data_IF_920676763387
#
_entry.id   IF_920676763387
#
_cell.length_a   1.000
_cell.length_b   1.000
_cell.length_c   1.000
_cell.angle_alpha   90.00
_cell.angle_beta   90.00
_cell.angle_gamma   90.00
#
_symmetry.space_group_name_H-M   'P 1'
#
loop_
_entity.id
_entity.type
_entity.pdbx_description
1 polymer ?
#
# COMPACT_ATOMS: atom_id res chain seq x y z
N UNK A 1 13.14 4.90 -0.76
CA UNK A 1 12.11 4.33 0.28
C UNK A 1 12.08 2.67 0.22
N UNK A 2 12.22 2.20 1.53
CA UNK A 2 11.93 0.74 1.41
C UNK A 2 10.95 0.62 1.94
N UNK A 3 9.45 0.21 1.58
CA UNK A 3 8.65 -0.51 2.26
C UNK A 3 7.81 -1.37 2.26
N UNK A 4 7.52 -2.05 3.60
CA UNK A 4 6.89 -3.40 3.51
C UNK A 4 5.47 -3.45 3.83
N UNK A 5 4.78 -4.39 3.04
CA UNK A 5 3.82 -4.53 2.68
C UNK A 5 2.69 -5.94 2.51
N UNK A 6 1.65 -6.35 2.06
CA UNK A 6 1.31 -7.08 1.66
C UNK A 6 -0.19 -6.92 1.09
N UNK A 7 -0.16 -7.60 -0.32
CA UNK A 7 -1.59 -7.56 -1.22
C UNK A 7 -2.80 -8.51 -0.53
N UNK A 8 -3.77 -8.47 -0.48
CA UNK A 8 -4.78 -9.35 -0.15
C UNK A 8 -5.89 -8.93 -1.53
N UNK A 9 -6.24 -10.27 -1.94
CA UNK A 9 -7.54 -9.80 -2.94
C UNK A 9 -8.64 -11.35 -2.45
N UNK A 10 -9.77 -10.67 -2.11
CA UNK A 10 -11.10 -11.36 -1.76
C UNK A 10 -12.12 -11.13 -2.81
N UNK A 11 -12.95 -11.98 -2.52
CA UNK A 11 -14.30 -11.83 -3.16
C UNK A 11 -15.15 -11.43 -2.17
N UNK A 12 -15.84 -10.68 -2.39
CA UNK A 12 -17.02 -9.29 -1.91
C UNK A 12 -18.34 -10.57 -1.29
N UNK A 13 -18.39 -10.19 0.29
CA UNK A 13 -19.49 -11.04 0.71
C UNK A 13 -20.85 -11.01 0.31
N UNK A 14 -21.97 -11.74 -0.62
CA UNK A 14 -22.85 -11.39 -0.64
C UNK A 14 -24.19 -12.42 0.34
N UNK A 15 -25.07 -12.27 0.39
CA UNK A 15 -26.48 -13.32 1.07
C UNK A 15 -26.32 -14.28 0.09
N UNK A 16 -25.97 -15.46 0.77
CA UNK A 16 -25.81 -17.03 0.37
C UNK A 16 -24.42 -17.16 -0.46
N UNK A 17 -23.56 -16.09 -0.16
CA UNK A 17 -22.10 -17.00 -0.73
C UNK A 17 -21.28 -15.86 -1.09
N UNK A 18 -20.77 -16.01 -2.14
CA UNK A 18 -19.66 -14.72 -2.68
C UNK A 18 -20.21 -14.18 -4.18
N UNK A 19 -20.01 -12.96 -4.42
CA UNK A 19 -20.07 -12.35 -5.44
C UNK A 19 -18.78 -12.51 -6.79
N UNK A 20 -19.05 -13.25 -7.63
CA UNK A 20 -18.59 -14.33 -8.69
C UNK A 20 -17.50 -13.39 -9.48
N UNK A 21 -17.69 -12.18 -9.48
CA UNK A 21 -17.40 -10.87 -9.74
C UNK A 21 -16.62 -10.01 -9.52
N UNK A 22 -17.40 -9.62 -8.42
CA UNK A 22 -16.72 -8.39 -7.34
C UNK A 22 -15.90 -8.79 -6.06
N UNK A 23 -14.61 -8.11 -6.55
CA UNK A 23 -13.22 -8.35 -5.23
C UNK A 23 -12.78 -7.26 -4.82
N UNK A 24 -12.42 -7.28 -3.52
CA UNK A 24 -11.97 -6.47 -2.85
C UNK A 24 -10.45 -6.82 -2.93
N UNK A 25 -9.93 -5.51 -3.60
CA UNK A 25 -8.46 -5.85 -4.04
C UNK A 25 -7.71 -4.88 -2.60
N UNK A 26 -6.92 -5.05 -2.34
CA UNK A 26 -6.56 -4.11 -0.89
C UNK A 26 -4.84 -4.64 -0.87
N UNK A 27 -4.20 -3.20 -0.26
CA UNK A 27 -2.60 -3.75 0.04
C UNK A 27 -2.66 -2.75 1.34
N UNK A 28 -1.92 -3.43 2.40
CA UNK A 28 -1.78 -2.95 3.56
C UNK A 28 0.17 -2.85 3.66
N UNK A 29 0.81 -1.74 3.84
CA UNK A 29 1.95 -1.93 4.40
C UNK A 29 2.50 -0.34 4.94
N UNK A 30 3.80 -0.55 5.26
CA UNK A 30 4.31 0.46 6.21
C UNK A 30 5.89 1.30 5.85
N UNK A 31 6.29 2.22 6.46
CA UNK A 31 7.37 2.78 5.81
C UNK A 31 7.72 3.86 6.29
N UNK A 32 9.68 3.92 6.18
CA UNK A 32 10.04 3.49 5.30
C UNK A 32 11.15 2.38 6.65
N UNK A 33 11.36 1.47 6.10
CA UNK A 33 11.50 -0.33 6.68
C UNK A 33 12.46 0.28 8.39
N UNK A 34 13.06 0.48 7.96
CA UNK A 34 14.20 0.85 8.86
C UNK A 34 14.09 2.36 10.32
N UNK A 35 12.98 3.10 9.96
CA UNK A 35 12.66 3.49 10.70
C UNK A 35 10.77 3.73 10.41
N UNK A 36 9.71 2.97 10.78
CA UNK A 36 8.39 3.14 10.32
C UNK A 36 8.09 4.49 10.96
N UNK A 37 7.15 5.18 10.13
CA UNK A 37 6.87 6.61 10.45
C UNK A 37 5.14 6.29 10.15
N UNK A 38 4.93 5.58 9.39
CA UNK A 38 3.54 6.00 8.72
C UNK A 38 3.38 3.88 8.15
N UNK A 39 1.65 3.44 8.29
CA UNK A 39 0.88 2.83 7.84
C UNK A 39 -0.20 2.95 6.85
N UNK A 40 -0.19 2.25 5.70
CA UNK A 40 -1.19 2.71 4.80
C UNK A 40 -1.94 1.40 4.25
N UNK A 41 -3.25 1.36 4.12
CA UNK A 41 -3.98 0.69 3.79
C UNK A 41 -4.62 1.24 2.62
N UNK A 42 -4.64 0.67 1.36
CA UNK A 42 -5.59 1.10 0.17
C UNK A 42 -6.30 -0.29 0.33
N UNK A 43 -7.32 0.10 -0.12
CA UNK A 43 -8.72 -0.63 -0.11
C UNK A 43 -9.50 0.03 -1.42
N UNK A 44 -9.80 -1.21 -2.73
CA UNK A 44 -10.47 -1.04 -3.11
C UNK A 44 -11.63 -2.36 -3.59
N UNK A 45 -12.97 -1.54 -3.57
CA UNK A 45 -13.91 -2.25 -3.84
C UNK A 45 -14.36 -2.04 -5.54
N UNK A 46 -14.65 -3.52 -5.83
CA UNK A 46 -14.96 -3.72 -7.07
C UNK A 46 -14.31 -2.74 -8.01
N UNK A 47 -12.95 -2.87 -8.43
CA UNK A 47 -11.63 -2.42 -9.16
C UNK A 47 -12.01 -2.90 -10.74
N UNK A 48 -12.20 -1.84 -11.56
CA UNK A 48 -12.56 -2.06 -12.74
C UNK A 48 -11.19 -2.69 -13.87
N UNK A 49 -10.61 -2.11 -13.77
CA UNK A 49 -9.07 -2.54 -14.93
C UNK A 49 -8.40 -3.88 -14.44
N UNK A 50 -8.70 -4.27 -13.27
CA UNK A 50 -8.17 -5.55 -12.71
C UNK A 50 -8.56 -6.29 -11.21
N UNK A 51 -9.00 -7.35 -11.27
CA UNK A 51 -9.40 -8.08 -10.40
C UNK A 51 -8.41 -8.60 -9.00
N UNK A 52 -7.22 -8.25 -9.47
CA UNK A 52 -6.28 -8.41 -8.94
C UNK A 52 -5.50 -7.52 -7.67
N UNK A 53 -5.19 -7.32 -6.49
CA UNK A 53 -4.60 -6.40 -5.88
C UNK A 53 -2.87 -5.80 -6.32
N UNK A 54 -2.32 -7.16 -6.70
CA UNK A 54 -1.03 -6.54 -7.61
C UNK A 54 -1.39 -6.07 -8.48
N UNK A 55 -2.16 -5.83 -9.30
CA UNK A 55 -2.31 -4.81 -10.63
C UNK A 55 -2.91 -3.55 -10.27
N UNK A 56 -3.39 -3.88 -9.03
CA UNK A 56 -4.57 -2.15 -8.83
C UNK A 56 -3.95 -1.45 -7.25
N UNK A 57 -4.20 -2.14 -6.41
CA UNK A 57 -4.12 -1.57 -4.76
C UNK A 57 -2.40 -1.15 -4.88
N UNK A 58 -1.44 -2.41 -4.96
CA UNK A 58 -0.17 -2.48 -4.88
C UNK A 58 0.47 -0.99 -5.48
N UNK A 59 0.11 -0.87 -6.86
CA UNK A 59 0.56 0.15 -7.57
C UNK A 59 0.37 1.79 -6.79
N UNK A 60 -1.20 1.54 -6.86
CA UNK A 60 -1.78 2.44 -5.96
C UNK A 60 -1.29 3.00 -4.98
N UNK A 61 -1.20 2.42 -3.45
CA UNK A 61 -0.54 1.91 -2.39
C UNK A 61 1.01 2.97 -2.44
N UNK A 62 2.17 2.37 -4.12
CA UNK A 62 3.36 2.84 -4.06
C UNK A 62 3.31 4.19 -4.62
N UNK A 63 2.49 4.72 -5.26
CA UNK A 63 2.05 6.32 -5.67
C UNK A 63 1.65 6.72 -4.44
N UNK A 64 1.09 6.79 -3.70
CA UNK A 64 0.43 7.23 -2.60
C UNK A 64 1.40 7.26 -1.12
N UNK A 65 2.60 6.18 -1.24
CA UNK A 65 3.58 6.23 -0.21
C UNK A 65 4.86 7.05 -0.18
N UNK A 66 5.14 6.85 -2.00
CA UNK A 66 6.13 7.96 -2.48
C UNK A 66 5.84 9.71 -2.36
N UNK A 67 4.52 9.95 -2.57
CA UNK A 67 4.35 11.71 -2.51
C UNK A 67 3.98 11.87 -0.87
N UNK A 68 3.46 10.54 0.14
CA UNK A 68 3.24 11.10 1.40
C UNK A 68 4.35 11.18 2.10
N UNK A 69 5.34 10.16 1.69
CA UNK A 69 6.50 10.88 2.58
C UNK A 69 7.29 12.26 2.49
N UNK A 70 7.35 12.19 0.72
CA UNK A 70 7.66 14.20 0.80
C UNK A 70 6.92 15.11 1.32
N UNK A 71 5.28 14.56 1.10
CA UNK A 71 4.37 15.74 2.07
C UNK A 71 4.84 15.77 3.89
N UNK A 72 5.11 14.52 4.09
CA UNK A 72 5.22 14.33 5.34
C UNK A 72 6.79 14.63 5.95
N UNK A 73 7.30 15.50 5.52
CA UNK A 73 8.93 15.39 5.63
C UNK A 73 10.24 14.19 6.00
N UNK A 74 9.56 13.28 5.87
CA UNK A 74 10.43 11.92 5.52
C UNK A 74 11.34 11.51 4.75
N UNK A 75 12.55 11.64 5.32
CA UNK A 75 14.01 11.51 4.56
C UNK A 75 13.91 10.39 4.12
N UNK A 76 14.51 10.24 2.90
CA UNK A 76 14.61 8.64 2.26
C UNK A 76 16.35 8.73 3.20
N UNK A 77 16.55 7.12 3.13
CA UNK A 77 17.23 6.20 4.07
C UNK A 77 18.63 6.65 4.22
N UNK A 78 18.94 7.02 2.86
CA UNK A 78 20.64 7.61 2.41
C UNK A 78 20.75 8.62 3.30
N UNK A 79 19.78 9.57 3.22
CA UNK A 79 19.66 10.84 3.47
C UNK A 79 19.80 10.43 5.07
N UNK A 80 19.32 9.95 5.72
CA UNK A 80 19.05 9.58 7.31
C UNK A 80 20.23 8.93 7.72
N UNK A 81 20.58 8.29 7.47
CA UNK A 81 22.11 7.94 7.59
C UNK A 81 23.44 8.66 7.39
N UNK A 82 23.10 9.87 6.95
CA UNK A 82 24.42 10.67 6.21
C UNK A 82 24.39 12.15 8.17
N UNK A 83 22.88 12.16 8.48
CA UNK A 83 22.61 12.90 9.33
C UNK A 83 22.61 12.16 11.04
N UNK A 84 22.97 11.11 10.81
CA UNK A 84 23.18 10.17 11.92
C UNK A 84 24.64 9.76 11.76
N UNK A 85 25.66 10.34 10.90
CA UNK A 85 26.91 10.38 10.97
C UNK A 85 27.76 11.86 11.07
N UNK A 86 26.74 12.65 11.28
CA UNK A 86 27.65 13.74 11.37
C UNK A 86 27.28 13.86 13.55
#
# INVERSE_FOLDING_TARGET
YRVAGKTGTAQIPVPGGYDKEGTIASFVGFGPVPNPQVIILVKLDRPKTSTWAADTAAPAFQRLAERLFVVLGIPPEDMAVAEVAR
#
